data_IF_505296718059
#
_entry.id   IF_505296718059
#
_cell.length_a   1.000
_cell.length_b   1.000
_cell.length_c   1.000
_cell.angle_alpha   90.00
_cell.angle_beta   90.00
_cell.angle_gamma   90.00
#
_symmetry.space_group_name_H-M   'P 1'
#
loop_
_entity.id
_entity.type
_entity.pdbx_description
1 polymer ?
#
# COMPACT_ATOMS: atom_id res chain seq x y z
N UNK A 1 5.55 7.17 1.37
CA UNK A 1 4.16 6.25 0.15
C UNK A 1 3.31 7.49 0.77
N UNK A 2 2.24 7.89 0.05
CA UNK A 2 0.81 8.51 0.59
C UNK A 2 -0.27 7.37 0.19
N UNK A 3 -1.18 7.01 1.21
CA UNK A 3 -2.39 6.57 1.09
C UNK A 3 -3.43 6.74 1.56
N UNK A 4 -4.57 6.25 0.81
CA UNK A 4 -5.69 7.02 0.71
C UNK A 4 -7.02 5.77 1.01
N UNK A 5 -7.99 5.72 1.89
CA UNK A 5 -8.98 4.37 2.00
C UNK A 5 -9.87 4.59 0.80
N UNK A 6 -10.09 5.45 -0.16
CA UNK A 6 -10.85 5.27 -1.51
C UNK A 6 -10.05 5.09 -2.91
N UNK A 7 -10.51 4.84 -3.53
CA UNK A 7 -10.31 5.21 -5.07
C UNK A 7 -9.76 6.02 -5.65
N UNK A 8 -8.77 6.41 -6.20
CA UNK A 8 -8.69 7.32 -7.16
C UNK A 8 -8.35 8.92 -6.26
N UNK A 9 -7.24 8.16 -5.20
CA UNK A 9 -7.22 9.31 -3.88
C UNK A 9 -7.90 10.58 -3.41
N UNK A 10 -9.52 10.00 -3.35
CA UNK A 10 -10.41 10.07 -2.47
C UNK A 10 -10.08 9.78 -0.40
N UNK A 11 -11.10 10.35 -0.30
CA UNK A 11 -10.99 10.08 1.66
C UNK A 11 -10.20 10.16 2.21
N UNK A 12 -9.93 9.68 3.19
CA UNK A 12 -8.63 9.96 4.10
C UNK A 12 -7.31 9.60 3.96
N UNK A 13 -6.92 10.48 3.77
CA UNK A 13 -5.31 10.39 3.21
C UNK A 13 -4.39 10.00 4.40
N UNK A 14 -3.11 9.73 5.06
CA UNK A 14 -2.10 9.63 5.55
C UNK A 14 -1.13 9.15 5.01
N UNK A 15 0.16 10.09 5.60
CA UNK A 15 1.29 9.71 4.75
C UNK A 15 2.71 9.56 5.67
N UNK A 16 3.26 8.15 5.12
CA UNK A 16 4.16 6.94 5.78
C UNK A 16 5.53 7.54 5.27
N UNK A 17 6.68 7.82 5.91
CA UNK A 17 8.27 7.88 5.72
C UNK A 17 8.37 6.90 6.54
N UNK A 18 8.33 5.97 7.23
CA UNK A 18 8.60 4.30 8.05
C UNK A 18 7.68 3.41 7.84
N UNK A 19 8.00 2.31 8.00
CA UNK A 19 7.46 1.22 7.95
C UNK A 19 6.23 1.36 8.72
N UNK A 20 4.56 0.55 8.25
CA UNK A 20 3.64 0.45 8.65
C UNK A 20 3.16 -0.57 9.32
N UNK A 21 3.46 -1.41 10.77
CA UNK A 21 3.06 -2.87 10.94
C UNK A 21 1.30 -2.77 10.80
N UNK A 22 0.35 -2.00 10.86
CA UNK A 22 -0.84 -2.05 10.71
C UNK A 22 -1.51 -0.75 10.53
N UNK A 23 -1.96 -0.69 9.29
CA UNK A 23 -2.90 0.39 9.08
C UNK A 23 -3.85 0.84 9.69
N UNK A 24 -4.65 -0.20 11.19
CA UNK A 24 -5.60 0.53 11.20
C UNK A 24 -5.13 0.82 12.55
N UNK A 25 -4.30 1.41 13.18
CA UNK A 25 -3.45 2.39 13.89
C UNK A 25 -3.27 3.42 13.61
N UNK A 26 -3.88 3.83 12.32
CA UNK A 26 -3.90 4.95 11.50
C UNK A 26 -5.85 5.51 11.61
N UNK A 27 -6.51 4.31 11.57
CA UNK A 27 -7.91 4.37 11.41
C UNK A 27 -8.10 3.91 10.08
N UNK A 28 -7.36 3.29 8.64
CA UNK A 28 -7.49 2.80 7.49
C UNK A 28 -8.21 1.33 7.97
N UNK A 29 -9.39 0.87 7.13
CA UNK A 29 -9.68 -0.37 7.03
C UNK A 29 -9.10 -0.71 6.41
N UNK A 30 -9.10 -0.15 5.44
CA UNK A 30 -8.15 -1.02 3.85
C UNK A 30 -7.53 0.76 3.09
N UNK A 31 -6.21 0.03 2.39
CA UNK A 31 -6.04 0.94 1.73
C UNK A 31 -6.44 0.63 0.31
N UNK A 32 -7.44 1.44 -0.51
CA UNK A 32 -7.49 1.85 -1.80
C UNK A 32 -6.85 2.36 -2.68
N UNK A 33 -6.10 3.59 -2.95
CA UNK A 33 -4.90 3.86 -3.72
C UNK A 33 -3.83 4.24 -3.03
N UNK A 34 -2.97 4.42 -3.58
CA UNK A 34 -1.69 5.30 -3.34
C UNK A 34 -0.93 6.40 -4.36
N UNK A 35 0.10 6.87 -3.49
CA UNK A 35 0.94 7.57 -4.23
C UNK A 35 2.72 7.38 -3.77
N UNK A 36 3.40 7.24 -4.45
CA UNK A 36 4.96 6.42 -4.05
C UNK A 36 5.67 8.02 -4.92
N UNK A 37 5.94 8.89 -4.00
CA UNK A 37 6.51 10.03 -4.89
C UNK A 37 7.94 9.70 -4.64
N UNK A 38 8.26 9.24 -3.20
CA UNK A 38 10.05 8.44 -3.58
C UNK A 38 10.38 7.36 -3.25
N UNK A 39 11.20 6.89 -3.33
CA UNK A 39 11.85 5.37 -3.66
C UNK A 39 10.51 4.24 -3.57
N UNK A 40 11.08 3.10 -3.36
CA UNK A 40 10.28 1.92 -3.78
C UNK A 40 9.89 1.19 -2.08
N UNK A 41 8.71 0.35 -2.34
CA UNK A 41 8.00 0.14 -1.01
C UNK A 41 7.81 -1.34 -1.39
N UNK A 42 7.61 -2.10 -0.23
CA UNK A 42 6.78 -3.39 -0.48
C UNK A 42 5.47 -3.28 0.63
N UNK A 43 4.51 -3.68 -0.34
CA UNK A 43 2.76 -3.37 0.50
C UNK A 43 2.91 -5.41 0.78
N UNK A 44 2.01 -5.60 1.77
CA UNK A 44 1.41 -6.94 2.64
C UNK A 44 -0.18 -6.76 2.66
N UNK A 45 -0.53 -8.10 2.04
CA UNK A 45 -1.92 -8.75 2.27
C UNK A 45 -2.32 -8.45 3.78
N UNK A 46 -1.70 -8.74 4.76
CA UNK A 46 -1.71 -8.88 6.21
C UNK A 46 -0.75 -7.99 7.04
N UNK A 47 -1.33 -7.28 8.44
CA UNK A 47 -0.67 -7.15 9.16
C UNK A 47 0.94 -7.55 9.59
N UNK A 48 2.09 -6.77 10.53
CA UNK A 48 3.62 -7.43 10.34
C UNK A 48 4.12 -7.96 9.18
N UNK A 49 4.16 -7.63 7.87
CA UNK A 49 4.06 -7.59 7.25
C UNK A 49 4.33 -8.97 6.30
N UNK A 50 3.25 -10.02 6.29
CA UNK A 50 3.04 -10.96 6.60
C UNK A 50 2.04 -10.99 5.33
N UNK A 51 2.10 -12.73 4.75
CA UNK A 51 0.63 -12.67 3.44
C UNK A 51 1.79 -11.89 1.68
N UNK A 52 0.39 -11.99 0.80
CA UNK A 52 1.00 -11.78 -0.51
C UNK A 52 1.88 -10.30 -0.78
N UNK A 53 3.17 -10.02 -1.53
CA UNK A 53 3.41 -8.89 -1.51
C UNK A 53 3.05 -8.43 -2.71
N UNK A 54 2.90 -6.83 -2.68
CA UNK A 54 3.00 -5.95 -3.69
C UNK A 54 4.25 -5.16 -3.83
N UNK A 55 4.98 -4.76 -4.73
CA UNK A 55 5.97 -3.97 -5.21
C UNK A 55 5.46 -2.97 -5.75
N UNK A 56 5.52 -2.16 -4.61
CA UNK A 56 5.41 -0.37 -5.02
C UNK A 56 6.28 0.67 -5.04
N UNK A 57 6.55 1.00 -6.84
CA UNK A 57 7.82 1.87 -7.51
C UNK A 57 7.23 3.01 -7.09
N UNK A 58 8.07 3.90 -7.46
CA UNK A 58 7.42 5.31 -7.65
C UNK A 58 6.32 5.67 -8.78
N UNK A 59 5.63 6.12 -8.68
CA UNK A 59 4.23 6.22 -9.35
C UNK A 59 3.00 6.81 -9.02
N UNK A 60 1.59 6.41 -9.36
CA UNK A 60 0.40 6.53 -8.95
C UNK A 60 -0.45 5.58 -9.45
N UNK A 61 -1.13 4.48 -8.27
CA UNK A 61 -1.40 4.03 -7.98
C UNK A 61 -2.99 3.71 -7.18
N UNK A 62 -4.14 4.14 -8.42
CA UNK A 62 -5.54 4.96 -8.41
C UNK A 62 -6.69 3.95 -7.88
N UNK A 63 -6.23 2.47 -8.14
CA UNK A 63 -7.18 0.90 -7.53
C UNK A 63 -6.15 0.28 -7.64
N UNK A 64 -6.60 -0.96 -7.03
CA UNK A 64 -6.00 -2.43 -6.40
C UNK A 64 -5.55 -3.16 -7.72
N UNK A 65 -6.02 -2.73 -8.82
CA UNK A 65 -5.58 -3.44 -9.96
C UNK A 65 -4.20 -2.56 -10.86
N UNK A 66 -3.79 -1.12 -10.21
CA UNK A 66 -2.51 -0.50 -10.55
C UNK A 66 -1.07 -1.45 -9.83
N UNK A 67 -1.60 -2.51 -8.58
CA UNK A 67 -0.55 -3.07 -7.58
C UNK A 67 -0.89 -4.50 -7.75
N UNK A 68 -1.83 -4.93 -7.84
CA UNK A 68 -2.27 -6.49 -8.43
C UNK A 68 -1.43 -7.36 -9.48
N UNK A 69 -0.79 -6.60 -10.56
CA UNK A 69 -0.95 -7.10 -11.72
C UNK A 69 -1.95 -7.90 -11.98
N UNK A 70 -1.31 -8.85 -12.99
CA UNK A 70 -2.37 -10.20 -13.68
C UNK A 70 -2.50 -11.26 -12.93
N UNK A 71 -2.77 -11.15 -11.28
CA UNK A 71 -2.86 -12.39 -10.49
C UNK A 71 -4.11 -12.78 -10.81
N UNK A 72 -3.98 -14.61 -10.34
CA UNK A 72 -5.46 -14.59 -10.66
C UNK A 72 -6.22 -15.11 -9.60
N UNK A 73 -5.28 -14.77 -8.19
CA UNK A 73 -6.16 -14.49 -6.95
C UNK A 73 -6.18 -13.09 -6.67
N UNK A 74 -7.73 -12.66 -6.51
CA UNK A 74 -8.27 -11.47 -5.99
C UNK A 74 -7.53 -11.22 -4.51
N UNK A 75 -6.71 -10.26 -4.75
CA UNK A 75 -6.15 -9.92 -3.24
C UNK A 75 -6.44 -8.10 -3.23
N UNK A 76 -7.50 -7.59 -3.02
CA UNK A 76 -7.55 -5.95 -2.93
C UNK A 76 -7.01 -5.47 -1.29
N UNK A 77 -6.93 -6.40 -0.54
CA UNK A 77 -6.83 -6.09 0.86
C UNK A 77 -5.26 -5.85 0.76
N UNK A 78 -4.38 -4.55 1.74
CA UNK A 78 -3.11 -4.05 2.16
C UNK A 78 -3.05 -3.70 3.28
N UNK A 79 -2.40 -4.11 4.45
CA UNK A 79 -2.40 -3.74 5.76
C UNK A 79 -1.52 -3.32 6.51
N UNK A 80 -0.25 -3.97 5.35
CA UNK A 80 1.16 -3.27 6.48
C UNK A 80 2.00 -3.14 5.17
N UNK A 81 3.15 -2.69 5.56
CA UNK A 81 4.30 -1.92 4.43
C UNK A 81 5.37 -0.69 4.96
N UNK A 82 6.57 -1.49 4.14
CA UNK A 82 7.75 -1.07 4.14
C UNK A 82 8.71 -0.36 3.14
N UNK A 83 9.70 0.49 3.25
CA UNK A 83 10.42 0.77 2.39
C UNK A 83 11.56 -0.02 2.15
N UNK A 84 11.72 -0.57 1.07
CA UNK A 84 12.85 -1.23 -0.15
C UNK A 84 13.93 -0.16 0.16
N UNK A 85 15.10 -0.81 1.65
CA UNK A 85 16.13 0.46 1.55
C UNK A 85 17.41 -0.53 0.32
N UNK A 86 17.55 0.68 -0.28
CA UNK A 86 18.93 -0.39 -1.53
C UNK A 86 19.82 0.33 -0.40
N UNK A 87 20.80 -0.82 -1.10
CA UNK A 87 21.82 -1.49 -0.48
C UNK A 87 22.96 -0.56 -1.05
#
# INVERSE_FOLDING_TARGET
IIAWDEECFQGRRHEFTSECYNIMEYGFETVRSFKIESGAWVGYEHLGFQGQQFVLERGEYPRWEAWSGSNAYHVERMTSFRPIACA
#
